data_IF_031897420316
#
_entry.id   IF_031897420316
#
_cell.length_a   1.000
_cell.length_b   1.000
_cell.length_c   1.000
_cell.angle_alpha   90.00
_cell.angle_beta   90.00
_cell.angle_gamma   90.00
#
_symmetry.space_group_name_H-M   'P 1'
#
loop_
_entity.id
_entity.type
_entity.pdbx_description
1 polymer ?
#
# COMPACT_ATOMS: atom_id res chain seq x y z
N UNK A 1 -21.28 -37.32 -5.50
CA UNK A 1 -20.07 -36.12 -5.16
C UNK A 1 -20.48 -34.86 -6.05
N UNK A 2 -20.90 -34.00 -5.06
CA UNK A 2 -21.20 -32.69 -5.75
C UNK A 2 -20.12 -31.72 -5.93
N UNK A 3 -19.15 -31.46 -6.40
CA UNK A 3 -18.12 -30.75 -6.45
C UNK A 3 -18.52 -29.40 -6.42
N UNK A 4 -18.43 -28.98 -5.23
CA UNK A 4 -18.13 -27.06 -4.89
C UNK A 4 -16.86 -26.45 -6.32
N UNK A 5 -17.18 -26.02 -7.10
CA UNK A 5 -16.46 -24.99 -7.22
C UNK A 5 -16.04 -23.77 -7.04
N UNK A 6 -14.71 -23.41 -6.30
CA UNK A 6 -14.48 -22.35 -5.55
C UNK A 6 -13.60 -21.57 -6.26
N UNK A 7 -14.45 -20.76 -6.68
CA UNK A 7 -13.42 -19.66 -7.22
C UNK A 7 -12.94 -18.98 -6.37
N UNK A 8 -11.07 -19.14 -6.61
CA UNK A 8 -10.28 -18.12 -6.38
C UNK A 8 -10.43 -17.26 -7.11
N UNK A 9 -10.76 -15.91 -6.71
CA UNK A 9 -9.85 -14.47 -7.40
C UNK A 9 -8.70 -14.15 -6.97
N UNK A 10 -7.51 -13.68 -7.66
CA UNK A 10 -6.56 -13.33 -7.44
C UNK A 10 -5.96 -11.86 -7.88
N UNK A 11 -6.14 -11.03 -6.98
CA UNK A 11 -5.38 -9.44 -7.25
C UNK A 11 -4.48 -9.69 -8.70
N UNK A 12 -4.08 -8.91 -9.40
CA UNK A 12 -3.68 -8.81 -10.54
C UNK A 12 -2.97 -7.12 -10.46
N UNK A 13 -1.59 -6.84 -10.29
CA UNK A 13 -1.15 -6.23 -10.38
C UNK A 13 -0.12 -6.09 -11.06
N UNK A 14 -0.01 -4.42 -11.94
CA UNK A 14 1.12 -3.90 -12.71
C UNK A 14 2.23 -2.96 -12.48
N UNK A 15 2.95 -3.26 -13.30
CA UNK A 15 4.23 -2.47 -13.36
C UNK A 15 3.93 -1.01 -12.77
N UNK A 16 3.51 -0.60 -13.71
CA UNK A 16 2.73 0.55 -13.21
C UNK A 16 2.58 0.90 -11.66
N UNK A 17 1.63 0.04 -11.51
CA UNK A 17 0.85 0.06 -10.34
C UNK A 17 1.45 -0.27 -8.79
N UNK A 18 3.07 -0.72 -8.94
CA UNK A 18 4.17 -0.95 -8.42
C UNK A 18 5.42 0.49 -8.48
N UNK A 19 5.35 0.87 -9.67
CA UNK A 19 6.33 1.86 -9.84
C UNK A 19 5.99 3.23 -9.21
N UNK A 20 4.22 3.40 -9.01
CA UNK A 20 3.81 4.08 -8.27
C UNK A 20 3.56 3.78 -6.61
N UNK A 21 3.18 2.90 -6.40
CA UNK A 21 3.12 2.61 -4.88
C UNK A 21 4.51 2.63 -4.46
N UNK A 22 5.38 2.49 -5.00
CA UNK A 22 6.63 2.00 -4.67
C UNK A 22 7.15 3.45 -4.21
N UNK A 23 6.82 4.36 -4.21
CA UNK A 23 7.02 5.99 -4.15
C UNK A 23 6.13 6.32 -3.31
N UNK A 24 4.98 6.52 -3.99
CA UNK A 24 3.37 7.07 -3.04
C UNK A 24 3.62 7.34 -1.69
N UNK A 25 3.52 5.26 -1.44
CA UNK A 25 3.71 5.12 0.20
C UNK A 25 4.76 5.50 0.66
N UNK A 26 5.75 5.28 0.50
CA UNK A 26 6.86 5.78 1.56
C UNK A 26 6.69 7.31 1.57
N UNK A 27 6.21 8.05 0.49
CA UNK A 27 6.24 9.37 0.72
C UNK A 27 4.91 10.23 1.71
N UNK A 28 4.17 9.25 1.32
CA UNK A 28 3.14 10.09 2.68
C UNK A 28 3.42 9.50 4.12
N UNK A 29 4.41 8.17 4.23
CA UNK A 29 4.58 8.01 5.57
C UNK A 29 5.79 8.93 6.31
N UNK A 30 6.58 9.53 5.57
CA UNK A 30 7.59 10.09 5.99
C UNK A 30 6.92 11.85 5.68
N UNK A 31 5.89 12.03 5.28
CA UNK A 31 4.80 13.34 5.15
C UNK A 31 4.16 13.23 6.85
N UNK A 32 4.12 11.89 6.64
CA UNK A 32 3.13 12.04 8.31
C UNK A 32 4.48 11.81 9.42
N UNK A 33 5.35 11.93 9.17
CA UNK A 33 6.41 12.00 10.00
C UNK A 33 7.49 13.24 10.51
N UNK A 34 7.49 13.65 9.13
CA UNK A 34 7.89 15.44 9.56
C UNK A 34 6.76 16.21 9.96
N UNK A 35 5.64 15.84 9.78
CA UNK A 35 4.73 17.08 10.05
C UNK A 35 4.44 16.57 12.01
N UNK A 36 4.58 15.37 12.42
CA UNK A 36 5.05 14.94 14.04
C UNK A 36 6.01 15.69 14.18
N UNK A 37 7.39 15.87 13.51
CA UNK A 37 8.12 16.46 14.08
C UNK A 37 8.10 18.56 14.32
N UNK A 38 7.09 18.49 13.67
CA UNK A 38 6.50 20.04 13.87
C UNK A 38 6.30 20.41 14.89
N UNK A 39 6.00 19.55 16.32
CA UNK A 39 5.49 19.50 17.73
C UNK A 39 6.54 18.58 18.46
N UNK A 40 7.28 18.64 17.78
CA UNK A 40 8.77 18.07 19.05
C UNK A 40 9.06 19.46 20.62
N UNK A 41 9.02 19.01 21.33
CA UNK A 41 9.39 19.88 22.32
C UNK A 41 10.87 19.53 23.02
N UNK A 42 11.60 20.29 23.53
CA UNK A 42 12.98 20.18 24.25
C UNK A 42 13.03 19.85 25.74
#
# INVERSE_FOLDING_TARGET
>A
MNYKKSSYNYPIFTVRWLAVHGLAVPTIFFLGSITAMQFIQR
#
